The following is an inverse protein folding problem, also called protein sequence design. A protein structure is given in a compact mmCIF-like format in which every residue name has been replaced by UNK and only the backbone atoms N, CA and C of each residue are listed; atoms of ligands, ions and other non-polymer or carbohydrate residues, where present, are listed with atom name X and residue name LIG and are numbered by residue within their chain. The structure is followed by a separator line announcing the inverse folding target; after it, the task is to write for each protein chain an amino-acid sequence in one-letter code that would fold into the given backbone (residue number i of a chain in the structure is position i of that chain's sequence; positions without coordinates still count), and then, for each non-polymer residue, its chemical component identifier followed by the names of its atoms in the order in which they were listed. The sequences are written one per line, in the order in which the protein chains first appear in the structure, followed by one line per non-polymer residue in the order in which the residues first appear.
data_IF_702209144781
#
_entry.id   IF_702209144781
#
_cell.length_a   1.000
_cell.length_b   1.000
_cell.length_c   1.000
_cell.angle_alpha   90.00
_cell.angle_beta   90.00
_cell.angle_gamma   90.00
#
_symmetry.space_group_name_H-M   'P 1'
#
loop_
_entity.id
_entity.type
_entity.pdbx_description
1 polymer ?
#
# COMPACT_ATOMS: atom_id res chain seq x y z
N UNK A 1 -13.88 41.20 -62.48
CA UNK A 1 -13.32 41.80 -61.58
C UNK A 1 -11.89 41.29 -60.61
N UNK A 2 -11.16 41.37 -60.87
CA UNK A 2 -9.35 40.70 -60.39
C UNK A 2 -9.23 41.46 -59.17
N UNK A 3 -9.08 40.45 -57.77
CA UNK A 3 -9.23 40.58 -56.61
C UNK A 3 -7.37 40.82 -56.74
N UNK A 4 -6.76 41.87 -56.01
CA UNK A 4 -5.26 41.94 -55.50
C UNK A 4 -4.86 40.93 -54.67
N UNK A 5 -3.66 40.03 -55.08
CA UNK A 5 -2.97 39.04 -53.97
C UNK A 5 -2.08 39.87 -53.14
N UNK A 6 -2.38 40.05 -51.65
CA UNK A 6 -1.58 41.14 -50.87
C UNK A 6 -0.34 39.82 -50.37
N UNK A 7 0.69 39.82 -50.96
CA UNK A 7 1.64 38.47 -49.57
C UNK A 7 2.15 39.35 -48.31
N UNK A 8 2.03 39.34 -47.57
CA UNK A 8 2.48 40.37 -45.79
C UNK A 8 3.63 39.37 -45.66
N UNK A 9 4.30 39.60 -45.74
CA UNK A 9 6.12 39.79 -45.11
C UNK A 9 5.72 39.68 -43.64
N UNK A 10 6.27 38.33 -43.00
CA UNK A 10 6.52 38.09 -41.84
C UNK A 10 7.77 38.74 -41.14
N UNK A 11 7.75 39.54 -39.98
CA UNK A 11 9.08 40.29 -39.83
C UNK A 11 9.46 38.72 -38.77
N UNK A 12 10.82 38.08 -38.81
CA UNK A 12 11.40 37.20 -37.77
C UNK A 12 12.12 37.67 -36.57
N UNK A 13 11.16 37.25 -35.57
CA UNK A 13 11.04 38.13 -33.91
C UNK A 13 12.08 37.18 -33.61
N UNK A 14 13.23 37.25 -33.41
CA UNK A 14 14.14 36.36 -32.35
C UNK A 14 14.06 36.79 -30.87
N UNK A 15 13.94 35.86 -30.77
CA UNK A 15 13.23 35.87 -28.62
C UNK A 15 14.37 35.09 -28.30
N UNK A 16 15.34 36.13 -27.37
CA UNK A 16 16.53 35.96 -26.58
C UNK A 16 15.51 34.54 -25.83
N UNK A 17 16.69 33.18 -25.77
CA UNK A 17 16.32 32.37 -24.99
C UNK A 17 16.90 32.45 -23.53
N UNK A 18 15.90 33.00 -22.60
CA UNK A 18 16.03 33.37 -21.30
C UNK A 18 16.36 32.25 -20.54
N UNK A 19 17.83 31.78 -20.13
CA UNK A 19 17.73 30.55 -19.05
C UNK A 19 17.17 31.07 -17.50
N UNK A 20 16.45 30.01 -17.20
CA UNK A 20 15.48 30.27 -16.26
C UNK A 20 16.82 29.71 -15.03
N UNK A 21 16.73 30.44 -14.34
CA UNK A 21 17.10 29.75 -13.13
C UNK A 21 16.53 28.66 -12.34
N UNK A 22 17.31 27.53 -11.54
CA UNK A 22 15.86 27.13 -10.93
C UNK A 22 15.81 27.72 -9.37
N UNK A 23 14.32 28.16 -9.78
CA UNK A 23 13.46 28.85 -8.28
C UNK A 23 14.04 28.24 -7.50
N UNK A 24 14.96 28.41 -6.58
CA UNK A 24 14.52 27.64 -4.75
C UNK A 24 13.40 27.58 -4.37
N UNK A 25 12.32 26.90 -4.47
CA UNK A 25 11.13 27.21 -3.64
C UNK A 25 11.58 27.26 -2.07
N UNK A 26 11.29 28.32 -1.28
CA UNK A 26 11.19 27.89 -0.37
C UNK A 26 10.42 27.78 0.11
N UNK A 27 10.52 26.51 1.01
CA UNK A 27 9.50 25.68 1.61
C UNK A 27 8.84 26.46 3.32
N UNK A 28 8.45 27.93 2.62
CA UNK A 28 7.59 28.40 3.72
C UNK A 28 6.12 28.16 3.14
N UNK A 29 5.45 27.05 3.14
CA UNK A 29 3.80 26.71 3.05
C UNK A 29 3.05 26.98 4.41
N UNK A 30 2.67 27.67 4.88
CA UNK A 30 2.30 27.92 6.40
C UNK A 30 0.94 26.95 6.24
N UNK A 31 0.71 26.00 4.98
CA UNK A 31 -0.48 25.56 4.54
C UNK A 31 -0.71 24.48 6.20
N UNK A 32 -1.54 24.33 6.92
CA UNK A 32 -1.81 23.09 7.55
C UNK A 32 -1.33 21.50 6.76
N UNK A 33 -0.17 21.08 6.94
CA UNK A 33 0.51 20.02 6.16
C UNK A 33 -0.68 18.91 7.40
N UNK A 34 -1.38 18.52 6.71
CA UNK A 34 -2.17 17.12 7.48
C UNK A 34 -1.05 16.01 7.45
N UNK A 35 -0.33 15.70 8.15
CA UNK A 35 0.45 14.78 8.38
C UNK A 35 0.19 13.35 8.08
N UNK A 36 0.22 13.13 7.46
CA UNK A 36 -0.34 11.19 7.74
C UNK A 36 0.58 10.91 9.25
N UNK A 37 -0.25 10.61 9.97
CA UNK A 37 -0.27 9.83 11.73
C UNK A 37 1.00 9.03 11.72
N UNK A 38 1.48 8.45 10.87
CA UNK A 38 2.87 7.65 10.09
C UNK A 38 3.25 7.29 9.19
N UNK A 39 4.37 8.01 8.83
CA UNK A 39 5.45 7.24 8.07
C UNK A 39 6.36 5.87 8.44
N UNK A 40 5.46 5.11 7.48
CA UNK A 40 6.17 4.20 6.82
C UNK A 40 6.76 2.99 7.88
N UNK A 41 7.23 3.35 9.23
CA UNK A 41 7.67 1.92 10.14
C UNK A 41 6.05 1.32 10.88
N UNK A 42 6.30 -0.08 10.77
CA UNK A 42 5.60 -0.65 11.40
C UNK A 42 5.59 -0.93 12.56
N UNK A 43 4.88 -0.10 13.28
CA UNK A 43 4.97 -0.62 14.81
C UNK A 43 3.63 -1.72 14.72
N UNK A 44 4.23 -2.81 15.49
CA UNK A 44 3.06 -4.39 15.69
C UNK A 44 2.30 -3.96 17.33
N UNK A 45 1.30 -4.41 17.46
CA UNK A 45 0.66 -3.92 18.53
C UNK A 45 0.09 -3.14 18.79
N UNK A 46 -0.30 -2.03 17.85
CA UNK A 46 -1.13 -0.72 17.36
C UNK A 46 -2.41 -0.92 18.88
N UNK A 47 -2.98 -0.14 19.20
CA UNK A 47 -4.76 -0.27 20.08
C UNK A 47 -5.48 -0.40 19.31
N UNK A 48 -6.73 -1.04 19.62
CA UNK A 48 -8.16 -1.03 18.63
C UNK A 48 -8.03 -0.21 18.12
N UNK A 49 -8.45 0.11 17.33
CA UNK A 49 -9.09 1.13 16.34
C UNK A 49 -10.51 1.22 16.70
N UNK A 50 -11.49 2.14 17.48
CA UNK A 50 -12.37 2.25 17.63
C UNK A 50 -13.24 2.56 16.02
N UNK A 51 -14.53 1.82 15.93
CA UNK A 51 -15.63 1.51 15.48
C UNK A 51 -14.90 1.01 13.64
N UNK A 52 -15.74 1.22 12.62
CA UNK A 52 -15.42 0.66 11.35
C UNK A 52 -14.42 1.82 10.54
N UNK A 53 -12.96 1.32 10.17
CA UNK A 53 -12.27 2.36 9.40
C UNK A 53 -13.32 2.92 8.31
N UNK A 54 -12.57 3.83 7.76
CA UNK A 54 -13.44 4.62 6.45
C UNK A 54 -13.45 3.94 4.94
N UNK A 55 -11.93 3.05 5.04
CA UNK A 55 -12.07 2.00 4.02
C UNK A 55 -13.14 0.79 3.77
N UNK A 56 -12.91 0.46 4.71
CA UNK A 56 -14.43 -0.82 5.15
C UNK A 56 -16.13 -0.12 4.75
N UNK A 57 -16.01 0.86 5.40
CA UNK A 57 -17.29 1.47 5.11
C UNK A 57 -18.22 1.76 3.45
N UNK A 58 -17.07 2.14 3.01
CA UNK A 58 -17.53 1.76 1.07
C UNK A 58 -17.68 0.64 0.53
N UNK A 59 -17.13 -0.57 1.21
CA UNK A 59 -17.22 -1.97 0.12
C UNK A 59 -18.83 -3.07 1.12
N UNK A 60 -19.35 -1.99 1.67
CA UNK A 60 -21.10 -2.70 2.12
C UNK A 60 -20.76 -4.25 3.09
N UNK A 61 -20.11 -4.04 3.37
CA UNK A 61 -19.78 -5.31 4.60
C UNK A 61 -20.89 -6.20 5.10
N UNK A 62 -22.03 -5.11 5.74
CA UNK A 62 -23.40 -5.74 6.21
C UNK A 62 -23.85 -6.65 5.12
N UNK A 63 -23.43 -5.90 3.96
CA UNK A 63 -25.07 -6.67 3.12
C UNK A 63 -24.51 -7.75 2.44
N UNK A 64 -22.55 -7.35 2.12
CA UNK A 64 -22.21 -8.87 1.40
C UNK A 64 -22.34 -10.51 2.80
N UNK A 65 -22.08 -9.74 3.98
CA UNK A 65 -21.93 -11.04 4.90
C UNK A 65 -23.67 -11.43 5.50
N UNK A 66 -24.79 -10.63 4.87
CA UNK A 66 -25.42 -11.34 4.99
C UNK A 66 -26.24 -12.34 3.66
N UNK A 67 -25.45 -12.43 2.78
CA UNK A 67 -25.33 -13.23 1.74
C UNK A 67 -23.95 -14.79 1.76
N UNK A 68 -23.23 -14.02 2.60
CA UNK A 68 -22.12 -15.23 2.75
C UNK A 68 -20.98 -14.33 3.44
N UNK A 69 -20.39 -15.42 4.23
CA UNK A 69 -18.80 -14.42 5.04
C UNK A 69 -17.75 -15.49 4.44
N UNK A 70 -17.93 -16.21 3.49
CA UNK A 70 -16.76 -17.11 2.82
C UNK A 70 -16.59 -18.21 3.42
N UNK A 71 -17.33 -18.95 4.12
CA UNK A 71 -17.39 -20.35 4.92
C UNK A 71 -16.60 -21.52 3.45
N UNK A 72 -15.49 -22.42 4.40
CA UNK A 72 -15.35 -22.67 3.22
C UNK A 72 -14.45 -22.52 2.06
N UNK A 73 -14.18 -21.62 1.82
CA UNK A 73 -12.89 -20.74 0.92
C UNK A 73 -11.84 -20.51 1.65
N UNK A 74 -10.99 -21.04 0.68
CA UNK A 74 -9.30 -21.17 0.96
C UNK A 74 -8.64 -19.97 0.29
N UNK A 75 -7.88 -18.98 0.66
CA UNK A 75 -7.71 -18.13 0.48
C UNK A 75 -5.53 -18.25 0.74
N UNK A 76 -4.46 -18.34 -0.34
CA UNK A 76 -3.11 -18.25 -0.31
C UNK A 76 -3.02 -16.98 -0.15
N UNK A 77 -2.28 -16.62 0.86
CA UNK A 77 -1.24 -14.74 0.61
C UNK A 77 0.15 -15.61 0.36
N UNK A 78 0.89 -14.92 -0.93
CA UNK A 78 2.33 -14.91 -1.22
C UNK A 78 2.52 -13.92 -1.34
N UNK A 79 3.26 -13.47 0.23
CA UNK A 79 4.26 -12.49 0.63
C UNK A 79 5.72 -12.74 1.40
N UNK A 80 5.45 -12.02 2.22
CA UNK A 80 6.71 -12.30 3.61
C UNK A 80 6.23 -13.17 4.43
N UNK A 81 5.28 -13.96 4.58
CA UNK A 81 4.91 -14.75 5.56
C UNK A 81 3.02 -14.77 5.99
N UNK A 82 3.19 -15.30 7.14
CA UNK A 82 1.85 -15.31 7.94
C UNK A 82 2.07 -15.39 9.65
N UNK A 83 2.08 -14.27 10.54
CA UNK A 83 2.24 -14.81 11.50
C UNK A 83 1.26 -14.94 12.58
N UNK A 84 1.35 -16.70 12.84
CA UNK A 84 0.45 -17.29 13.60
C UNK A 84 -0.24 -16.79 14.93
N UNK A 85 1.62 -16.48 15.73
CA UNK A 85 1.12 -15.70 17.17
C UNK A 85 0.12 -14.28 17.18
N UNK A 86 -0.02 -13.89 16.08
CA UNK A 86 -1.31 -13.20 16.07
C UNK A 86 -2.39 -13.44 16.55
N UNK A 87 -3.34 -12.89 17.37
CA UNK A 87 -4.29 -14.46 17.75
C UNK A 87 -5.57 -14.27 17.08
N UNK A 88 -5.77 -12.81 16.43
CA UNK A 88 -7.09 -12.90 15.31
C UNK A 88 -6.81 -13.74 13.97
N UNK A 89 -5.15 -14.23 13.92
CA UNK A 89 -5.21 -15.06 12.74
C UNK A 89 -5.02 -16.47 13.23
N UNK A 90 -4.37 -16.90 14.21
CA UNK A 90 -4.05 -18.09 14.98
C UNK A 90 -5.07 -19.28 14.51
N UNK A 91 -6.70 -19.22 14.86
CA UNK A 91 -7.84 -19.79 14.21
C UNK A 91 -7.98 -20.04 12.39
N UNK A 92 -7.60 -18.82 12.16
CA UNK A 92 -8.20 -18.44 10.57
C UNK A 92 -6.82 -19.33 9.19
N UNK A 93 -5.71 -19.59 9.98
CA UNK A 93 -4.43 -20.16 9.02
C UNK A 93 -4.88 -21.39 9.15
N UNK A 94 -4.63 -21.82 8.11
CA UNK A 94 -4.33 -23.73 7.51
C UNK A 94 -2.49 -23.61 7.42
N UNK A 95 -2.22 -23.79 8.98
CA UNK A 95 -0.68 -23.99 8.68
C UNK A 95 -0.48 -25.47 8.40
N UNK A 96 -0.93 -26.64 7.56
CA UNK A 96 0.07 -27.47 7.53
C UNK A 96 -0.39 -27.35 5.57
N UNK A 97 -0.83 -26.19 5.24
CA UNK A 97 -0.82 -25.61 3.77
C UNK A 97 -0.01 -24.79 3.20
N UNK A 98 0.81 -23.96 4.34
CA UNK A 98 1.60 -23.04 3.62
C UNK A 98 2.74 -23.80 3.39
N UNK A 99 3.35 -22.65 2.29
CA UNK A 99 4.84 -22.95 2.13
C UNK A 99 5.54 -22.00 1.93
N UNK A 100 7.07 -22.03 2.32
CA UNK A 100 8.19 -21.15 2.23
C UNK A 100 9.14 -21.33 1.41
N UNK A 101 8.93 -20.26 0.29
CA UNK A 101 10.04 -20.64 -1.06
C UNK A 101 11.48 -19.48 -0.77
N UNK A 102 11.57 -18.89 0.11
CA UNK A 102 12.63 -18.23 0.61
C UNK A 102 14.04 -19.33 0.73
N UNK A 103 14.80 -18.94 -0.39
CA UNK A 103 16.03 -19.16 -0.12
C UNK A 103 17.20 -18.62 0.79
N UNK A 104 17.88 -19.31 1.67
CA UNK A 104 18.57 -18.30 2.74
C UNK A 104 20.02 -17.93 1.66
N UNK A 105 20.09 -16.37 2.31
CA UNK A 105 21.03 -15.92 1.58
C UNK A 105 22.76 -16.32 2.24
N UNK A 106 23.96 -15.79 1.77
CA UNK A 106 25.25 -15.77 2.50
C UNK A 106 25.43 -15.11 3.86
N UNK A 107 24.40 -14.33 3.59
CA UNK A 107 24.65 -12.94 5.12
C UNK A 107 23.67 -13.02 5.50
N UNK A 108 22.30 -14.27 5.47
CA UNK A 108 21.01 -14.66 6.53
C UNK A 108 21.71 -15.12 8.14
N UNK A 109 21.62 -14.50 9.23
CA UNK A 109 21.57 -15.28 10.20
C UNK A 109 21.82 -16.88 9.87
N UNK A 110 22.26 -17.76 10.64
CA UNK A 110 22.10 -19.06 11.13
C UNK A 110 21.10 -19.72 11.30
N UNK A 111 20.66 -18.85 12.33
CA UNK A 111 19.07 -19.40 13.51
C UNK A 111 18.22 -17.71 13.06
N UNK A 112 17.68 -18.05 11.34
CA UNK A 112 16.88 -16.47 11.25
C UNK A 112 15.77 -17.92 11.05
N UNK A 113 14.45 -17.85 11.78
CA UNK A 113 13.28 -17.85 12.13
C UNK A 113 13.07 -18.50 10.35
N UNK A 114 11.97 -19.16 10.03
CA UNK A 114 11.71 -19.68 8.56
C UNK A 114 10.30 -20.42 8.96
N UNK A 115 9.83 -20.51 7.83
CA UNK A 115 8.48 -21.35 7.54
C UNK A 115 7.46 -20.34 7.22
N UNK A 116 6.19 -21.02 6.22
CA UNK A 116 5.15 -20.53 6.01
C UNK A 116 4.51 -19.36 7.33
N UNK A 117 4.33 -19.65 7.83
CA UNK A 117 3.82 -19.03 9.59
C UNK A 117 5.12 -18.21 10.24
N UNK A 118 6.29 -17.68 9.72
CA UNK A 118 7.09 -16.66 10.38
C UNK A 118 6.77 -16.14 9.41
N UNK A 119 6.64 -14.09 9.37
CA UNK A 119 6.48 -12.93 9.16
C UNK A 119 7.38 -12.09 9.43
N UNK A 120 8.86 -12.00 8.99
CA UNK A 120 9.55 -11.27 9.82
C UNK A 120 9.56 -9.63 9.60
N UNK A 121 8.65 -9.07 8.05
CA UNK A 121 8.18 -7.83 7.53
C UNK A 121 7.30 -7.75 8.06
N UNK A 122 5.98 -8.50 8.17
CA UNK A 122 4.65 -8.72 8.51
C UNK A 122 3.74 -8.02 7.85
N UNK A 123 3.96 -7.98 6.50
CA UNK A 123 3.17 -7.29 5.01
C UNK A 123 2.04 -8.71 5.18
N UNK A 124 2.48 -9.89 4.79
CA UNK A 124 1.61 -10.73 4.64
C UNK A 124 0.31 -11.19 5.48
N UNK A 125 1.17 -10.90 6.97
CA UNK A 125 0.44 -11.40 8.25
C UNK A 125 -0.86 -9.82 8.23
N UNK A 126 -0.27 -8.83 7.65
CA UNK A 126 -1.57 -7.49 7.42
C UNK A 126 -2.49 -7.89 6.78
N UNK A 127 -1.74 -8.06 5.69
CA UNK A 127 -2.97 -9.27 4.50
C UNK A 127 -3.89 -9.92 4.57
N UNK A 128 -3.31 -11.07 5.17
CA UNK A 128 -4.27 -11.89 5.91
C UNK A 128 -5.36 -11.54 7.17
N UNK A 129 -5.00 -10.62 8.07
CA UNK A 129 -5.43 -9.76 8.72
C UNK A 129 -6.77 -9.25 7.99
N UNK A 130 -6.82 -8.62 7.13
CA UNK A 130 -7.92 -8.00 5.97
C UNK A 130 -8.55 -8.75 5.51
N UNK A 131 -8.23 -10.16 5.22
CA UNK A 131 -8.78 -11.13 4.32
C UNK A 131 -9.71 -11.97 5.59
N UNK A 132 -9.12 -12.35 6.75
CA UNK A 132 -9.39 -13.29 7.32
C UNK A 132 -9.76 -12.85 9.08
N UNK A 133 -9.23 -12.28 9.67
CA UNK A 133 -8.67 -11.76 10.90
C UNK A 133 -10.06 -12.23 11.59
N UNK A 134 -10.33 -12.64 13.02
CA UNK A 134 -10.78 -13.23 13.82
C UNK A 134 -11.32 -11.99 14.93
N UNK A 135 -12.53 -11.79 15.61
CA UNK A 135 -12.62 -11.11 16.94
C UNK A 135 -11.84 -11.37 17.97
N UNK A 136 -11.35 -10.72 19.04
CA UNK A 136 -10.49 -10.70 20.26
C UNK A 136 -11.47 -11.49 21.27
#
# INVERSE_FOLDING_TARGET
MRRPTALLLLPALLLPLAVATPATASDNDQRPRTRLATTGECEFGGKPIPGRPWALQRVQLDRLWAESQGEGVRVAVIDSGVDVRNPQLRPAVDVGSGRDFVKPKKDDPENLPKGPTVDLVGHGTKVAGIIAARPD
#
